data_IF_352853421014
#
_entry.id   IF_352853421014
#
_cell.length_a   1.000
_cell.length_b   1.000
_cell.length_c   1.000
_cell.angle_alpha   90.00
_cell.angle_beta   90.00
_cell.angle_gamma   90.00
#
_symmetry.space_group_name_H-M   'P 1'
#
loop_
_entity.id
_entity.type
_entity.pdbx_description
1 polymer ?
#
# COMPACT_ATOMS: atom_id res chain seq x y z
N UNK A 1 21.44 -22.52 2.78
CA UNK A 1 21.07 -22.40 1.51
C UNK A 1 21.47 -24.14 0.65
N UNK A 2 20.12 -24.03 0.06
CA UNK A 2 20.09 -25.13 -1.07
C UNK A 2 21.35 -25.19 -2.15
N UNK A 3 22.85 -25.42 -2.36
CA UNK A 3 23.42 -25.13 -3.29
C UNK A 3 23.46 -25.56 -4.63
N UNK A 4 22.19 -26.35 -4.81
CA UNK A 4 21.92 -26.85 -6.16
C UNK A 4 21.37 -25.61 -6.96
N UNK A 5 21.21 -24.80 -6.35
CA UNK A 5 20.64 -23.55 -7.87
C UNK A 5 21.98 -22.36 -7.73
N UNK A 6 22.56 -21.87 -8.79
CA UNK A 6 23.20 -21.00 -8.79
C UNK A 6 22.73 -19.72 -9.22
N UNK A 7 21.75 -19.64 -9.72
CA UNK A 7 21.17 -17.92 -9.99
C UNK A 7 19.94 -17.29 -8.88
N UNK A 8 20.05 -16.76 -7.95
CA UNK A 8 18.88 -16.00 -7.65
C UNK A 8 18.49 -14.87 -8.45
N UNK A 9 17.11 -14.93 -9.08
CA UNK A 9 16.32 -14.11 -9.69
C UNK A 9 15.03 -13.22 -8.81
N UNK A 10 15.33 -11.97 -8.50
CA UNK A 10 14.32 -11.27 -7.89
C UNK A 10 13.71 -10.20 -8.88
N UNK A 11 12.59 -10.81 -8.66
CA UNK A 11 11.75 -9.80 -9.42
C UNK A 11 10.47 -9.31 -9.23
N UNK A 12 11.46 -7.77 -8.97
CA UNK A 12 10.67 -6.65 -8.04
C UNK A 12 11.18 -5.31 -9.05
N UNK A 13 10.42 -4.69 -9.05
CA UNK A 13 10.46 -2.90 -9.29
C UNK A 13 10.59 -2.27 -7.87
N UNK A 14 10.32 -2.82 -6.70
CA UNK A 14 10.90 -2.31 -4.97
C UNK A 14 11.75 -2.16 -4.75
N UNK A 15 12.93 -1.17 -4.54
CA UNK A 15 14.32 -1.07 -4.53
C UNK A 15 14.75 -1.69 -2.68
N UNK A 16 13.79 -1.31 -1.76
CA UNK A 16 13.41 -1.65 -0.56
C UNK A 16 13.31 -3.24 -0.38
N UNK A 17 12.22 -3.92 -1.03
CA UNK A 17 12.39 -5.36 -1.34
C UNK A 17 13.56 -6.42 -1.78
N UNK A 18 14.64 -5.53 -2.74
CA UNK A 18 15.58 -5.38 -3.61
C UNK A 18 16.69 -5.81 -2.51
N UNK A 19 17.03 -4.61 -1.96
CA UNK A 19 18.10 -4.67 -0.63
C UNK A 19 17.70 -5.55 0.62
N UNK A 20 16.67 -5.46 1.03
CA UNK A 20 16.16 -6.77 2.32
C UNK A 20 16.24 -8.05 1.58
N UNK A 21 15.66 -8.35 0.46
CA UNK A 21 16.06 -10.15 0.40
C UNK A 21 17.81 -9.79 -0.24
N UNK A 22 18.61 -8.95 -0.48
CA UNK A 22 20.04 -9.46 -1.04
C UNK A 22 20.35 -9.21 0.11
N UNK A 23 20.33 -8.75 1.28
CA UNK A 23 20.66 -8.41 2.87
C UNK A 23 20.71 -10.04 3.77
N UNK A 24 19.30 -10.38 3.06
CA UNK A 24 19.29 -11.81 4.08
C UNK A 24 19.51 -12.81 3.65
N UNK A 25 19.79 -12.74 2.28
CA UNK A 25 20.54 -13.78 1.71
C UNK A 25 21.82 -14.34 1.93
N UNK A 26 22.41 -12.89 1.61
CA UNK A 26 24.39 -12.58 1.40
C UNK A 26 24.67 -11.48 2.13
N UNK A 27 24.34 -12.10 3.02
CA UNK A 27 25.09 -11.11 4.49
C UNK A 27 26.21 -11.73 4.60
N UNK A 28 27.65 -10.33 4.37
CA UNK A 28 28.78 -11.11 4.29
C UNK A 28 29.37 -11.52 3.48
N UNK A 29 28.82 -11.41 1.83
CA UNK A 29 29.61 -11.58 0.43
C UNK A 29 29.84 -10.46 0.25
N UNK A 30 31.05 -10.58 -0.22
CA UNK A 30 31.45 -9.55 -1.04
C UNK A 30 30.50 -9.59 -2.84
N UNK A 31 29.98 -8.15 -3.16
CA UNK A 31 29.42 -8.31 -3.90
C UNK A 31 29.62 -7.44 -5.21
N UNK A 32 30.05 -7.98 -6.14
CA UNK A 32 30.73 -7.27 -7.48
C UNK A 32 29.14 -7.25 -8.05
N UNK A 33 28.98 -5.85 -8.28
CA UNK A 33 27.73 -4.77 -8.96
C UNK A 33 27.93 -5.06 -10.69
N UNK A 34 27.66 -5.50 -11.42
CA UNK A 34 27.63 -5.69 -12.90
C UNK A 34 26.26 -4.95 -13.18
N UNK A 35 27.04 -3.54 -14.16
CA UNK A 35 25.97 -2.53 -15.09
C UNK A 35 25.51 -3.27 -16.29
N UNK A 36 24.17 -2.61 -16.72
CA UNK A 36 23.47 -2.88 -18.12
C UNK A 36 24.23 -2.75 -19.18
N UNK A 37 25.55 -2.07 -19.38
CA UNK A 37 26.05 -1.68 -20.50
C UNK A 37 27.35 -2.54 -20.63
N UNK A 38 27.24 -3.99 -20.30
CA UNK A 38 28.63 -4.87 -20.69
C UNK A 38 28.12 -5.50 -21.58
N UNK A 39 29.36 -5.66 -22.29
CA UNK A 39 29.38 -6.19 -23.59
C UNK A 39 29.43 -8.20 -23.00
N UNK A 40 28.68 -8.67 -23.41
CA UNK A 40 28.72 -10.20 -23.15
C UNK A 40 29.86 -11.04 -23.42
N UNK A 41 30.71 -10.86 -24.16
CA UNK A 41 31.84 -11.55 -24.81
C UNK A 41 33.04 -11.29 -24.07
N UNK A 42 32.97 -9.61 -23.23
CA UNK A 42 34.30 -8.89 -22.50
C UNK A 42 33.80 -9.33 -20.78
N UNK A 43 32.65 -9.89 -20.57
CA UNK A 43 32.18 -10.61 -19.13
C UNK A 43 32.63 -12.58 -18.94
N UNK A 44 32.50 -12.91 -20.68
CA UNK A 44 33.18 -13.87 -20.73
C UNK A 44 34.18 -14.08 -19.96
N UNK A 45 35.26 -13.47 -21.05
CA UNK A 45 36.87 -13.44 -21.19
C UNK A 45 37.37 -12.88 -19.70
N UNK A 46 36.98 -11.96 -18.89
CA UNK A 46 36.81 -11.94 -17.51
C UNK A 46 36.71 -13.02 -16.49
N UNK A 47 35.29 -13.83 -16.67
CA UNK A 47 35.28 -15.02 -16.11
C UNK A 47 36.49 -15.76 -15.91
N UNK A 48 36.76 -16.08 -17.10
CA UNK A 48 38.73 -17.20 -17.49
C UNK A 48 39.61 -16.42 -16.94
N UNK A 49 39.66 -15.47 -16.55
CA UNK A 49 40.81 -14.23 -16.10
C UNK A 49 40.32 -14.59 -14.23
N UNK A 50 39.13 -14.35 -13.23
CA UNK A 50 38.91 -14.19 -11.81
C UNK A 50 39.16 -15.21 -11.53
N UNK A 51 38.65 -16.69 -12.14
CA UNK A 51 38.55 -17.81 -11.32
C UNK A 51 40.05 -18.50 -10.92
N UNK A 52 41.34 -17.50 -11.72
CA UNK A 52 42.88 -17.76 -10.99
C UNK A 52 43.35 -17.78 -9.38
N UNK A 53 42.50 -16.54 -9.01
CA UNK A 53 43.23 -15.64 -8.07
C UNK A 53 42.23 -15.24 -6.78
N UNK A 54 40.91 -15.06 -7.07
CA UNK A 54 40.17 -15.05 -5.87
C UNK A 54 38.92 -15.32 -5.22
N UNK A 55 38.66 -15.30 -3.89
CA UNK A 55 37.12 -15.62 -3.06
C UNK A 55 36.10 -15.77 -3.96
N UNK A 56 35.34 -16.58 -3.24
CA UNK A 56 33.93 -16.01 -4.01
C UNK A 56 32.92 -15.03 -4.08
N UNK A 57 33.08 -14.20 -4.98
CA UNK A 57 32.38 -13.32 -4.92
C UNK A 57 31.16 -13.35 -5.66
N UNK A 58 29.69 -12.63 -4.99
CA UNK A 58 28.85 -12.68 -5.78
C UNK A 58 28.31 -11.50 -6.62
N UNK A 59 28.43 -12.10 -8.10
CA UNK A 59 27.45 -11.06 -8.74
C UNK A 59 26.23 -10.15 -9.20
N UNK A 60 25.89 -9.83 -8.63
CA UNK A 60 24.96 -8.65 -9.05
C UNK A 60 24.35 -8.10 -10.42
N UNK A 61 23.81 -8.51 -10.84
CA UNK A 61 22.85 -7.74 -12.41
C UNK A 61 21.98 -6.82 -11.76
N UNK A 62 21.98 -5.39 -12.10
CA UNK A 62 20.48 -5.01 -11.46
C UNK A 62 20.11 -4.51 -12.39
N UNK A 63 18.65 -4.11 -12.89
CA UNK A 63 18.21 -4.11 -14.29
C UNK A 63 18.25 -5.50 -15.29
N UNK A 64 18.64 -6.29 -15.07
CA UNK A 64 19.36 -7.23 -15.93
C UNK A 64 17.53 -7.66 -16.91
N UNK A 65 17.51 -7.49 -18.31
CA UNK A 65 16.07 -7.78 -19.06
C UNK A 65 16.86 -8.91 -19.73
N UNK A 66 17.58 -9.94 -19.13
CA UNK A 66 18.00 -11.33 -19.72
C UNK A 66 16.94 -12.39 -19.59
N UNK A 67 16.24 -12.19 -18.71
CA UNK A 67 14.42 -13.09 -18.18
C UNK A 67 13.48 -12.74 -18.92
N UNK A 68 13.31 -11.28 -19.60
CA UNK A 68 12.36 -10.33 -19.69
C UNK A 68 11.44 -11.15 -21.00
N UNK A 69 12.38 -11.67 -21.93
CA UNK A 69 11.79 -12.17 -23.09
C UNK A 69 12.90 -13.39 -23.68
N UNK A 70 12.50 -14.13 -24.73
CA UNK A 70 12.73 -15.32 -25.41
C UNK A 70 14.16 -14.85 -26.25
N UNK A 71 14.14 -13.97 -26.67
CA UNK A 71 14.93 -13.11 -27.70
C UNK A 71 16.09 -12.96 -26.85
N UNK A 72 16.42 -12.00 -25.87
CA UNK A 72 17.02 -11.91 -24.91
C UNK A 72 17.65 -13.19 -24.25
N UNK A 73 17.02 -13.77 -23.93
CA UNK A 73 17.40 -15.37 -23.50
C UNK A 73 18.41 -16.12 -23.99
N UNK A 74 18.33 -15.81 -25.16
CA UNK A 74 18.74 -17.10 -26.48
C UNK A 74 20.58 -16.22 -26.38
N UNK A 75 20.29 -14.46 -26.53
CA UNK A 75 21.31 -13.73 -26.51
C UNK A 75 22.11 -14.75 -24.98
N UNK A 76 21.36 -14.41 -23.98
CA UNK A 76 22.63 -14.43 -22.59
C UNK A 76 22.65 -16.19 -22.53
N UNK A 77 22.11 -17.19 -23.24
CA UNK A 77 22.15 -18.32 -22.61
C UNK A 77 24.10 -18.53 -22.60
N UNK A 78 24.65 -18.44 -23.77
CA UNK A 78 25.87 -19.10 -23.72
C UNK A 78 26.51 -17.98 -22.44
N UNK A 79 26.40 -16.54 -22.28
CA UNK A 79 26.90 -16.84 -20.74
C UNK A 79 26.54 -17.01 -19.65
N UNK A 80 24.83 -17.54 -19.81
CA UNK A 80 23.76 -18.05 -18.60
C UNK A 80 25.20 -19.45 -18.70
N UNK A 81 25.61 -20.53 -19.54
CA UNK A 81 25.81 -21.52 -19.81
C UNK A 81 27.29 -21.71 -18.49
N UNK A 82 28.02 -20.59 -19.36
CA UNK A 82 29.75 -20.65 -18.63
C UNK A 82 29.40 -20.10 -17.10
N UNK A 83 28.84 -19.40 -16.61
CA UNK A 83 28.34 -19.22 -15.32
C UNK A 83 28.18 -20.00 -14.67
N UNK A 84 27.02 -21.39 -15.40
CA UNK A 84 26.82 -22.60 -15.01
C UNK A 84 28.23 -23.46 -14.55
N UNK A 85 29.03 -23.70 -15.76
CA UNK A 85 29.89 -24.64 -15.57
C UNK A 85 31.29 -23.66 -14.71
N UNK A 86 31.05 -22.70 -14.55
CA UNK A 86 32.34 -21.96 -13.46
C UNK A 86 31.11 -22.02 -12.12
N UNK A 87 30.23 -22.01 -12.00
CA UNK A 87 29.76 -22.37 -10.73
C UNK A 87 29.70 -21.06 -10.04
N UNK A 88 29.86 -20.40 -10.62
CA UNK A 88 29.42 -18.58 -10.06
C UNK A 88 28.04 -18.41 -9.91
N UNK A 89 28.09 -17.77 -8.35
CA UNK A 89 26.71 -17.33 -7.50
C UNK A 89 26.22 -16.07 -8.36
N UNK A 90 25.24 -15.68 -9.34
CA UNK A 90 24.77 -14.77 -9.36
C UNK A 90 23.17 -14.21 -9.08
N UNK A 91 23.32 -12.83 -8.97
CA UNK A 91 22.02 -12.57 -8.32
C UNK A 91 21.77 -11.69 -9.74
N UNK A 92 20.31 -11.72 -10.15
CA UNK A 92 19.67 -11.20 -11.52
C UNK A 92 18.35 -10.40 -10.95
N UNK A 93 18.71 -8.63 -10.87
CA UNK A 93 17.09 -8.09 -10.49
C UNK A 93 16.85 -8.06 -11.63
N UNK A 94 15.20 -8.81 -11.84
CA UNK A 94 14.42 -8.28 -12.93
C UNK A 94 12.95 -7.76 -12.84
N UNK A 95 12.59 -7.32 -13.96
CA UNK A 95 11.30 -6.49 -13.38
C UNK A 95 10.20 -7.17 -14.21
N UNK A 96 10.20 -8.07 -15.10
CA UNK A 96 9.65 -9.19 -16.20
C UNK A 96 10.01 -10.26 -16.11
N UNK A 97 9.25 -11.35 -16.03
CA UNK A 97 9.93 -12.79 -16.84
C UNK A 97 9.17 -13.20 -17.54
N UNK A 98 9.31 -13.85 -18.52
CA UNK A 98 9.17 -14.50 -19.88
C UNK A 98 8.35 -15.88 -19.61
N UNK A 99 7.18 -16.04 -19.76
CA UNK A 99 6.10 -17.14 -19.74
C UNK A 99 6.58 -18.05 -21.05
N UNK A 100 7.64 -18.33 -21.33
CA UNK A 100 8.16 -19.32 -22.27
C UNK A 100 9.12 -20.25 -21.60
N UNK A 101 8.80 -21.72 -22.66
CA UNK A 101 8.82 -22.99 -21.95
C UNK A 101 9.93 -23.10 -21.96
N UNK A 102 11.08 -22.53 -22.59
CA UNK A 102 12.41 -22.64 -22.74
C UNK A 102 12.51 -21.62 -21.11
N UNK A 103 12.69 -20.38 -20.90
CA UNK A 103 12.90 -19.68 -20.00
C UNK A 103 12.76 -20.24 -18.46
N UNK A 104 11.59 -20.89 -18.42
CA UNK A 104 11.10 -21.44 -17.39
C UNK A 104 11.38 -22.74 -16.97
N UNK A 105 11.85 -23.18 -17.98
CA UNK A 105 12.69 -25.08 -18.06
C UNK A 105 13.82 -24.41 -17.38
N UNK A 106 14.70 -23.37 -17.37
CA UNK A 106 16.02 -23.04 -17.18
C UNK A 106 15.57 -22.64 -15.69
N UNK A 107 14.66 -21.56 -15.21
CA UNK A 107 14.32 -21.52 -13.93
C UNK A 107 14.57 -22.51 -13.17
N UNK A 108 13.51 -23.37 -13.37
CA UNK A 108 13.17 -24.43 -12.74
C UNK A 108 13.93 -25.44 -12.07
N UNK A 109 15.38 -25.53 -13.61
CA UNK A 109 16.38 -26.35 -13.15
C UNK A 109 17.48 -25.70 -12.01
N UNK A 110 18.02 -24.25 -12.39
CA UNK A 110 19.24 -23.58 -12.37
C UNK A 110 18.92 -22.46 -10.99
N UNK A 111 17.55 -21.67 -10.74
CA UNK A 111 17.38 -20.30 -10.65
C UNK A 111 16.22 -20.77 -9.16
N UNK A 112 16.35 -20.09 -8.45
CA UNK A 112 15.67 -19.61 -6.74
C UNK A 112 14.91 -18.47 -7.43
N UNK A 113 13.51 -18.18 -7.27
CA UNK A 113 12.96 -16.90 -7.52
C UNK A 113 12.03 -16.01 -6.63
N UNK A 114 12.38 -14.88 -6.55
CA UNK A 114 11.74 -14.06 -5.16
C UNK A 114 11.41 -12.86 -5.75
N UNK A 115 9.87 -13.32 -5.85
CA UNK A 115 8.91 -11.81 -6.14
C UNK A 115 8.10 -11.51 -5.47
N UNK A 116 8.20 -9.65 -5.17
CA UNK A 116 7.97 -8.82 -4.38
C UNK A 116 6.14 -9.31 -4.80
N UNK A 117 5.63 -9.72 -3.88
CA UNK A 117 4.24 -9.35 -3.80
C UNK A 117 3.88 -8.01 -3.70
N UNK A 118 2.64 -7.41 -4.84
CA UNK A 118 2.06 -6.49 -4.87
C UNK A 118 0.46 -7.07 -4.59
N UNK A 119 0.69 -5.74 -3.06
CA UNK A 119 -0.94 -5.87 -2.57
C UNK A 119 -1.57 -5.10 -3.38
N UNK A 120 -2.80 -5.42 -3.97
CA UNK A 120 -3.40 -4.30 -4.53
C UNK A 120 -5.05 -4.93 -4.91
N UNK A 121 -5.67 -4.28 -5.60
CA UNK A 121 -7.11 -4.65 -5.74
C UNK A 121 -7.21 -6.25 -6.49
N UNK A 122 -6.26 -6.74 -7.48
CA UNK A 122 -6.10 -8.01 -8.08
C UNK A 122 -5.68 -9.13 -7.13
N UNK A 123 -4.82 -8.91 -6.43
CA UNK A 123 -3.81 -9.77 -5.49
C UNK A 123 -4.65 -9.79 -3.84
N UNK A 124 -5.11 -8.91 -3.55
CA UNK A 124 -5.84 -8.74 -2.24
C UNK A 124 -5.91 -9.49 -1.76
N UNK A 125 -7.25 -9.84 -2.21
CA UNK A 125 -8.24 -11.52 -1.97
C UNK A 125 -7.49 -12.76 -1.36
N UNK A 126 -6.70 -12.92 -2.24
CA UNK A 126 -5.75 -14.74 -2.45
C UNK A 126 -4.88 -14.18 -1.20
N UNK A 127 -4.27 -12.68 -1.20
CA UNK A 127 -3.06 -12.27 -0.29
C UNK A 127 -3.96 -12.64 1.41
N UNK A 128 -4.93 -11.86 1.26
CA UNK A 128 -5.74 -12.06 2.53
C UNK A 128 -5.95 -13.68 2.93
N UNK A 129 -6.44 -14.00 2.15
CA UNK A 129 -6.77 -15.68 2.42
C UNK A 129 -5.76 -16.72 2.69
N UNK A 130 -4.26 -16.60 1.85
CA UNK A 130 -3.41 -17.24 2.04
C UNK A 130 -3.28 -16.66 4.14
N UNK A 131 -2.98 -15.49 4.23
CA UNK A 131 -2.15 -15.09 5.49
C UNK A 131 -3.68 -15.69 6.71
N UNK A 132 -4.73 -15.39 6.26
CA UNK A 132 -6.06 -16.04 7.30
C UNK A 132 -5.32 -17.77 7.50
N UNK A 133 -5.16 -18.19 6.34
CA UNK A 133 -5.09 -19.91 6.19
C UNK A 133 -3.38 -20.13 7.46
N UNK A 134 -2.74 -19.37 7.03
CA UNK A 134 -1.10 -19.71 7.66
C UNK A 134 -1.63 -19.15 9.34
N UNK A 135 -2.38 -18.57 9.79
CA UNK A 135 -2.75 -18.01 11.01
C UNK A 135 -4.22 -19.08 11.51
N UNK A 136 -4.72 -19.82 10.81
CA UNK A 136 -5.47 -20.61 10.92
C UNK A 136 -6.88 -20.18 11.69
N UNK A 137 -7.19 -18.95 10.67
CA UNK A 137 -8.60 -18.48 10.88
C UNK A 137 -8.89 -18.27 9.67
N UNK A 138 -10.37 -18.91 9.91
CA UNK A 138 -11.92 -18.83 9.25
C UNK A 138 -12.20 -17.43 8.87
N UNK A 139 -12.25 -16.68 7.65
CA UNK A 139 -13.32 -15.40 7.47
C UNK A 139 -13.98 -16.23 6.00
N UNK A 140 -15.31 -15.54 5.99
CA UNK A 140 -15.93 -15.33 4.94
C UNK A 140 -15.51 -14.32 4.34
N UNK A 141 -15.92 -14.98 2.67
CA UNK A 141 -15.67 -13.51 1.58
C UNK A 141 -16.46 -12.10 2.27
N UNK A 142 -17.05 -12.20 2.39
CA UNK A 142 -17.82 -10.82 3.27
C UNK A 142 -16.53 -9.90 4.25
N UNK A 143 -15.91 -10.82 5.18
CA UNK A 143 -15.18 -10.21 6.16
C UNK A 143 -13.98 -10.16 5.35
N UNK A 144 -13.56 -11.24 4.55
CA UNK A 144 -11.92 -10.70 3.34
C UNK A 144 -12.10 -9.26 2.74
N UNK A 145 -13.59 -9.28 2.36
CA UNK A 145 -13.66 -8.01 1.55
C UNK A 145 -13.76 -6.75 2.11
N UNK A 146 -14.40 -6.69 4.03
CA UNK A 146 -14.75 -5.99 4.76
C UNK A 146 -13.44 -5.12 5.25
N UNK A 147 -12.41 -6.39 5.38
CA UNK A 147 -10.68 -5.89 5.81
C UNK A 147 -9.83 -5.26 4.29
N UNK A 148 -10.52 -5.51 3.16
CA UNK A 148 -9.73 -4.90 2.79
C UNK A 148 -10.05 -3.58 2.03
N UNK A 149 -11.12 -3.34 2.22
CA UNK A 149 -11.96 -2.08 1.98
C UNK A 149 -11.17 -1.31 3.12
N UNK A 150 -11.68 -1.86 4.55
CA UNK A 150 -11.25 -1.20 5.59
C UNK A 150 -9.84 -0.45 5.62
N UNK A 151 -9.07 -1.09 5.54
CA UNK A 151 -7.74 -1.35 5.29
C UNK A 151 -7.16 0.07 4.10
N UNK A 152 -8.28 -0.19 2.92
CA UNK A 152 -8.02 0.66 1.86
C UNK A 152 -6.62 0.33 1.20
N UNK A 153 -6.17 -0.87 1.27
CA UNK A 153 -5.24 -1.82 0.48
C UNK A 153 -3.75 -1.71 1.58
N UNK A 154 -4.00 -0.79 2.73
CA UNK A 154 -2.48 -0.32 3.57
C UNK A 154 -2.15 -2.09 4.11
N UNK A 155 -1.25 -2.95 3.25
CA UNK A 155 -0.56 -3.97 3.95
C UNK A 155 -0.51 -4.35 5.60
N UNK A 156 -0.14 -2.86 6.01
CA UNK A 156 0.22 -2.79 7.53
C UNK A 156 -0.76 -3.04 8.22
N UNK A 157 -1.90 -1.71 8.19
CA UNK A 157 -3.45 -1.73 8.37
C UNK A 157 -3.89 -3.41 8.62
N UNK A 158 -3.71 -4.07 7.35
CA UNK A 158 -4.08 -5.37 7.45
C UNK A 158 -3.73 -6.13 8.19
N UNK A 159 -2.39 -6.09 8.07
CA UNK A 159 -1.31 -6.98 8.95
C UNK A 159 -1.85 -6.92 10.72
N UNK A 160 -2.20 -5.76 10.84
CA UNK A 160 -2.85 -5.27 12.14
C UNK A 160 -4.19 -5.68 12.55
N UNK A 161 -4.87 -5.54 11.76
CA UNK A 161 -6.12 -6.20 12.31
C UNK A 161 -6.32 -7.72 12.05
N UNK A 162 -5.76 -8.56 11.48
CA UNK A 162 -5.34 -10.07 10.72
C UNK A 162 -4.85 -10.16 12.56
N UNK A 163 -4.11 -9.86 13.10
CA UNK A 163 -3.18 -9.70 14.19
C UNK A 163 -4.28 -9.56 15.48
N UNK A 164 -5.16 -8.66 15.43
CA UNK A 164 -6.10 -8.25 16.50
C UNK A 164 -7.05 -9.51 16.15
N UNK A 165 -7.67 -9.80 15.49
CA UNK A 165 -8.92 -10.99 15.21
C UNK A 165 -7.84 -12.23 15.28
N UNK A 166 -6.46 -12.51 15.34
CA UNK A 166 -6.20 -14.17 15.99
C UNK A 166 -5.82 -14.00 17.11
N UNK A 167 -6.06 -12.49 17.86
CA UNK A 167 -5.83 -12.47 19.34
C UNK A 167 -7.46 -13.34 20.07
N UNK A 168 -8.54 -13.62 19.73
CA UNK A 168 -9.83 -13.79 19.86
C UNK A 168 -10.00 -15.22 19.95
N UNK A 169 -8.73 -15.87 19.57
CA UNK A 169 -8.32 -16.96 20.03
C UNK A 169 -9.74 -18.19 19.58
N UNK A 170 -10.79 -17.68 18.21
CA UNK A 170 -11.91 -18.19 17.62
C UNK A 170 -11.13 -18.73 16.04
N UNK A 171 -11.61 -20.15 15.71
CA UNK A 171 -11.44 -20.02 14.19
C UNK A 171 -12.29 -20.08 13.29
N UNK A 172 -13.62 -19.59 13.95
CA UNK A 172 -14.75 -18.96 13.20
C UNK A 172 -15.42 -18.08 13.60
N UNK A 173 -15.23 -16.74 13.19
CA UNK A 173 -15.69 -15.11 13.70
C UNK A 173 -17.01 -14.98 13.00
N UNK A 174 -18.30 -14.78 14.23
CA UNK A 174 -19.50 -14.42 13.30
C UNK A 174 -19.46 -13.15 12.73
N UNK A 175 -19.76 -12.38 11.62
CA UNK A 175 -20.16 -11.05 11.30
C UNK A 175 -20.56 -9.63 12.26
N UNK A 176 -21.28 -10.46 13.41
CA UNK A 176 -21.33 -9.11 14.42
C UNK A 176 -20.29 -9.04 15.78
N UNK A 177 -19.29 -9.68 15.49
CA UNK A 177 -18.66 -9.70 16.11
C UNK A 177 -16.94 -9.10 15.41
N UNK A 178 -17.27 -9.68 14.36
CA UNK A 178 -16.23 -9.30 12.94
C UNK A 178 -16.04 -7.50 13.15
N UNK A 179 -17.22 -7.08 12.70
CA UNK A 179 -18.03 -5.41 12.67
C UNK A 179 -17.43 -4.65 13.91
N UNK A 180 -18.01 -5.57 15.12
CA UNK A 180 -17.24 -4.73 16.11
C UNK A 180 -16.07 -4.48 16.29
N UNK A 181 -15.13 -5.33 15.73
CA UNK A 181 -13.31 -5.81 16.08
C UNK A 181 -12.75 -4.64 14.88
N UNK A 182 -13.15 -4.84 13.41
CA UNK A 182 -12.66 -4.37 12.79
C UNK A 182 -12.62 -2.88 12.65
N UNK A 183 -11.67 -1.96 12.56
CA UNK A 183 -11.61 -0.65 12.41
C UNK A 183 -12.25 -0.27 11.01
N UNK A 184 -12.76 0.89 11.21
CA UNK A 184 -13.31 1.66 9.83
C UNK A 184 -12.09 2.76 9.31
N UNK A 185 -11.18 2.48 8.79
CA UNK A 185 -9.79 3.38 8.62
C UNK A 185 -10.36 4.48 7.53
N UNK A 186 -11.51 4.45 7.04
CA UNK A 186 -12.04 5.43 6.07
C UNK A 186 -12.46 6.53 6.59
N UNK A 187 -13.27 6.36 7.59
CA UNK A 187 -13.22 7.27 8.53
C UNK A 187 -12.28 8.17 9.10
N UNK A 188 -11.21 7.70 9.55
CA UNK A 188 -10.00 7.92 10.13
C UNK A 188 -9.07 8.66 8.90
N UNK A 189 -8.91 8.66 7.07
CA UNK A 189 -8.74 8.96 6.31
C UNK A 189 -9.52 10.31 6.18
N UNK A 190 -10.57 9.90 6.68
CA UNK A 190 -11.28 11.67 5.87
C UNK A 190 -11.62 12.80 7.10
N UNK A 191 -11.28 11.79 8.52
CA UNK A 191 -10.76 12.51 9.65
C UNK A 191 -9.47 13.68 9.59
N UNK A 192 -8.55 12.57 8.64
CA UNK A 192 -7.34 13.60 8.73
C UNK A 192 -7.30 14.64 7.10
N UNK A 193 -8.16 14.33 6.08
CA UNK A 193 -8.43 14.95 5.46
C UNK A 193 -8.42 16.41 6.28
N UNK A 194 -9.97 16.03 6.57
CA UNK A 194 -10.60 17.41 7.48
C UNK A 194 -9.79 18.27 8.92
N UNK A 195 -8.85 17.59 9.10
CA UNK A 195 -7.86 17.89 10.11
C UNK A 195 -6.53 18.99 9.68
N UNK A 196 -6.10 18.47 8.46
CA UNK A 196 -5.28 19.22 7.17
C UNK A 196 -6.17 20.25 6.83
N UNK A 197 -7.39 19.96 6.46
CA UNK A 197 -7.95 21.23 6.00
C UNK A 197 -8.00 22.69 7.26
N UNK A 198 -8.14 21.63 8.76
CA UNK A 198 -8.35 22.88 9.70
C UNK A 198 -6.89 23.05 9.41
N UNK A 199 -6.02 22.73 9.49
CA UNK A 199 -4.90 23.24 10.20
C UNK A 199 -4.53 24.02 8.18
N UNK A 200 -5.19 24.97 7.42
CA UNK A 200 -4.48 25.44 6.36
C UNK A 200 -3.56 24.38 5.13
N UNK A 201 -3.37 22.87 5.29
CA UNK A 201 -2.85 21.93 4.58
C UNK A 201 -3.46 21.47 3.56
N UNK A 202 -3.48 21.99 2.63
CA UNK A 202 -4.61 21.97 1.37
C UNK A 202 -3.93 20.68 0.38
N UNK A 203 -3.01 20.80 0.36
CA UNK A 203 -1.80 20.24 -0.59
C UNK A 203 -1.54 18.30 0.41
N UNK A 204 -1.54 18.31 1.63
CA UNK A 204 -1.77 17.41 2.39
C UNK A 204 -3.12 16.64 2.41
N UNK A 205 -4.35 17.06 2.24
CA UNK A 205 -5.59 16.71 2.14
C UNK A 205 -6.16 16.03 0.97
N UNK A 206 -5.56 16.82 -0.15
CA UNK A 206 -5.52 16.54 -1.31
C UNK A 206 -4.71 14.93 -1.73
N UNK A 207 -3.36 15.29 -1.07
CA UNK A 207 -2.66 13.74 -0.89
C UNK A 207 -3.75 12.74 -0.93
N UNK A 208 -3.91 12.80 0.52
CA UNK A 208 -5.26 11.43 0.91
C UNK A 208 -6.44 11.11 0.17
N UNK A 209 -6.88 12.30 -0.68
CA UNK A 209 -8.18 12.15 -1.55
C UNK A 209 -7.66 11.25 -2.81
N UNK A 210 -6.33 11.52 -3.37
CA UNK A 210 -5.77 11.00 -4.14
C UNK A 210 -6.05 9.97 -4.14
N UNK A 211 -4.83 9.34 -2.79
CA UNK A 211 -4.95 7.68 -2.21
C UNK A 211 -6.25 7.27 -2.10
N UNK A 212 -7.13 7.59 -1.41
CA UNK A 212 -8.66 7.06 -1.32
C UNK A 212 -9.01 7.09 -2.66
N UNK A 213 -9.11 7.41 -3.90
CA UNK A 213 -9.75 7.76 -5.12
C UNK A 213 -8.71 6.22 -5.97
N UNK A 214 -7.58 6.45 -5.65
CA UNK A 214 -6.69 5.53 -6.23
C UNK A 214 -6.74 4.01 -5.93
N UNK A 215 -7.71 3.81 -4.65
CA UNK A 215 -8.16 2.65 -4.04
C UNK A 215 -9.15 2.60 -4.75
N UNK A 216 -9.95 3.23 -5.34
CA UNK A 216 -11.17 3.21 -5.77
C UNK A 216 -12.31 3.20 -4.87
N UNK A 217 -12.36 4.01 -3.52
CA UNK A 217 -13.54 4.72 -2.82
C UNK A 217 -14.09 5.35 -3.52
N UNK A 218 -15.21 5.12 -3.60
CA UNK A 218 -16.42 5.75 -4.23
C UNK A 218 -16.37 7.15 -3.50
N UNK A 219 -16.39 8.13 -4.45
CA UNK A 219 -16.62 9.39 -4.31
C UNK A 219 -17.47 9.79 -3.49
N UNK A 220 -19.16 9.47 -3.48
CA UNK A 220 -20.09 9.40 -3.12
C UNK A 220 -19.88 9.33 -2.04
N UNK A 221 -19.28 8.19 -1.42
CA UNK A 221 -18.73 7.98 0.02
C UNK A 221 -17.87 8.78 1.22
N UNK A 222 -16.89 9.47 0.18
CA UNK A 222 -16.18 10.27 0.88
C UNK A 222 -16.71 11.28 1.06
N UNK A 223 -17.34 12.04 0.33
CA UNK A 223 -18.13 13.25 0.17
C UNK A 223 -19.45 12.90 1.32
N UNK A 224 -19.96 11.73 1.60
CA UNK A 224 -20.80 11.32 2.75
C UNK A 224 -20.36 11.88 4.24
N UNK A 225 -19.28 10.84 3.90
CA UNK A 225 -18.27 10.66 5.22
C UNK A 225 -17.60 12.24 5.56
N UNK A 226 -17.19 13.28 4.71
CA UNK A 226 -16.93 14.35 5.24
C UNK A 226 -18.09 14.93 5.58
N UNK A 227 -19.55 15.18 5.03
CA UNK A 227 -20.53 15.90 5.68
C UNK A 227 -20.94 15.40 6.62
N UNK A 228 -20.85 13.87 7.22
CA UNK A 228 -21.21 13.39 8.41
C UNK A 228 -20.02 14.13 9.64
N UNK A 229 -18.79 14.34 9.16
CA UNK A 229 -17.74 14.44 9.86
C UNK A 229 -17.98 16.41 10.17
N UNK A 230 -18.11 17.00 9.44
CA UNK A 230 -18.42 18.13 9.44
C UNK A 230 -19.76 18.89 10.25
N UNK A 231 -20.75 18.05 10.15
CA UNK A 231 -22.03 18.07 10.76
C UNK A 231 -21.79 17.50 12.33
N UNK A 232 -20.89 16.63 12.96
CA UNK A 232 -20.39 16.17 14.17
C UNK A 232 -19.54 17.93 14.75
N UNK A 233 -18.72 18.34 13.82
CA UNK A 233 -17.95 19.68 14.29
C UNK A 233 -18.85 20.89 14.87
N UNK A 234 -19.69 20.78 13.48
CA UNK A 234 -21.04 21.98 14.16
C UNK A 234 -21.65 21.98 15.07
N UNK A 235 -22.21 21.14 15.80
CA UNK A 235 -22.54 20.65 17.03
C UNK A 235 -21.61 21.03 18.24
N UNK A 236 -20.47 20.43 17.84
CA UNK A 236 -19.54 20.47 19.17
C UNK A 236 -19.06 22.27 18.83
N UNK A 237 -18.61 23.04 18.18
CA UNK A 237 -18.73 23.95 17.65
C UNK A 237 -20.18 25.12 18.17
N UNK A 238 -20.88 24.89 17.59
CA UNK A 238 -22.22 25.24 18.17
C UNK A 238 -22.75 25.23 19.73
N UNK A 239 -22.42 24.32 20.37
CA UNK A 239 -22.45 24.10 21.47
C UNK A 239 -21.60 24.83 22.71
N UNK A 240 -19.83 24.29 21.98
CA UNK A 240 -18.90 25.41 22.51
C UNK A 240 -19.12 26.86 22.58
N UNK A 241 -20.02 27.12 21.43
CA UNK A 241 -19.98 28.93 21.52
C UNK A 241 -21.35 29.38 22.14
N UNK A 242 -22.51 28.17 22.92
CA UNK A 242 -23.43 28.12 23.69
C UNK A 242 -22.71 28.48 25.47
N UNK A 243 -21.46 28.51 25.35
CA UNK A 243 -20.84 28.31 26.75
C UNK A 243 -20.89 26.76 27.53
N UNK A 244 -21.34 25.77 26.75
CA UNK A 244 -21.51 24.25 27.39
C UNK A 244 -20.05 23.57 27.99
N UNK A 245 -19.66 23.24 28.75
CA UNK A 245 -18.75 22.36 29.26
C UNK A 245 -18.47 21.28 28.30
N UNK A 246 -17.11 20.86 28.19
CA UNK A 246 -16.73 19.62 28.08
C UNK A 246 -17.96 18.06 28.07
N UNK A 247 -17.83 18.47 29.70
CA UNK A 247 -18.43 16.93 29.65
C UNK A 247 -20.14 17.08 29.47
N UNK A 248 -20.61 18.42 29.43
CA UNK A 248 -22.25 18.80 28.89
C UNK A 248 -21.85 18.09 27.36
N UNK A 249 -20.88 18.56 26.64
CA UNK A 249 -21.16 18.37 24.88
C UNK A 249 -20.49 17.38 25.11
N UNK A 250 -20.12 15.79 25.85
CA UNK A 250 -19.91 15.14 25.78
C UNK A 250 -20.93 14.12 25.77
N UNK A 251 -21.66 14.37 27.14
CA UNK A 251 -22.77 13.65 27.24
C UNK A 251 -23.97 14.02 26.21
N UNK A 252 -23.85 15.47 25.59
CA UNK A 252 -25.25 15.52 24.77
C UNK A 252 -24.77 14.85 23.12
N UNK A 253 -23.89 14.88 22.76
CA UNK A 253 -23.31 14.09 21.81
C UNK A 253 -22.97 12.48 21.78
N UNK A 254 -22.96 12.10 22.74
CA UNK A 254 -22.78 10.34 23.26
C UNK A 254 -21.05 10.03 22.57
N UNK A 255 -20.30 11.04 22.65
CA UNK A 255 -18.80 11.12 22.38
C UNK A 255 -17.69 11.20 24.01
N UNK A 256 -16.96 10.72 23.55
CA UNK A 256 -15.88 10.59 24.81
C UNK A 256 -15.63 12.07 25.09
N UNK A 257 -15.62 12.53 26.18
CA UNK A 257 -14.93 13.89 26.93
C UNK A 257 -13.35 14.39 25.99
N UNK A 258 -12.70 13.76 26.24
CA UNK A 258 -11.24 13.56 25.26
C UNK A 258 -11.16 14.04 23.72
N UNK A 259 -12.46 13.43 23.12
CA UNK A 259 -12.80 14.03 21.77
C UNK A 259 -13.16 15.35 21.99
N UNK A 260 -13.77 15.77 22.51
CA UNK A 260 -14.84 17.11 22.59
C UNK A 260 -13.57 18.41 22.49
N UNK A 261 -12.37 17.61 23.40
CA UNK A 261 -11.60 18.72 23.72
C UNK A 261 -10.66 19.06 22.68
N UNK A 262 -10.08 17.73 21.82
CA UNK A 262 -8.93 17.89 20.61
C UNK A 262 -10.17 18.65 19.76
N UNK A 263 -11.53 17.96 19.49
CA UNK A 263 -12.53 18.81 18.25
C UNK A 263 -12.46 20.17 18.60
N UNK A 264 -13.02 20.84 19.89
CA UNK A 264 -12.82 22.55 20.88
C UNK A 264 -11.50 23.17 19.95
N UNK A 265 -10.18 21.83 20.26
CA UNK A 265 -8.63 23.43 20.05
C UNK A 265 -8.36 22.98 18.38
N UNK A 266 -9.22 21.98 17.80
CA UNK A 266 -9.28 22.01 16.33
C UNK A 266 -10.13 23.37 15.67
N UNK A 267 -11.17 23.63 16.15
CA UNK A 267 -12.29 24.26 15.54
C UNK A 267 -12.51 25.39 16.10
N UNK A 268 -10.63 26.19 17.03
CA UNK A 268 -11.32 27.72 17.68
C UNK A 268 -11.39 28.30 16.83
N UNK A 269 -10.61 28.35 15.10
CA UNK A 269 -10.67 29.72 14.56
C UNK A 269 -12.00 29.54 13.64
N UNK A 270 -12.56 28.73 13.52
CA UNK A 270 -13.83 28.36 12.95
C UNK A 270 -15.02 28.57 13.40
N UNK A 271 -16.13 29.81 13.29
CA UNK A 271 -17.42 29.84 14.10
C UNK A 271 -18.34 28.56 13.23
N UNK A 272 -19.26 28.41 13.61
CA UNK A 272 -20.53 27.25 13.80
C UNK A 272 -21.36 27.31 12.81
N UNK A 273 -21.37 29.28 12.05
CA UNK A 273 -21.75 29.37 10.95
C UNK A 273 -21.00 28.94 9.85
N UNK A 274 -19.64 29.22 10.15
CA UNK A 274 -19.23 28.91 8.62
C UNK A 274 -19.02 27.40 8.26
N UNK A 275 -18.97 27.00 9.56
CA UNK A 275 -19.17 25.20 9.38
C UNK A 275 -20.12 24.74 8.52
N UNK A 276 -21.68 25.40 8.66
CA UNK A 276 -22.94 25.15 8.33
C UNK A 276 -22.75 25.62 6.48
N UNK A 277 -22.27 26.71 6.35
CA UNK A 277 -21.69 27.16 4.73
C UNK A 277 -21.08 26.20 4.71
N UNK A 278 -20.07 26.21 4.85
CA UNK A 278 -19.18 24.26 4.17
C UNK A 278 -20.07 22.76 4.35
N UNK A 279 -21.10 22.89 4.83
CA UNK A 279 -21.87 21.54 5.04
C UNK A 279 -22.85 21.78 3.58
N UNK A 280 -23.29 23.68 3.61
CA UNK A 280 -24.52 23.51 2.74
C UNK A 280 -23.73 23.63 1.11
N UNK A 281 -22.39 24.07 0.90
CA UNK A 281 -21.83 23.63 -0.38
C UNK A 281 -21.57 22.53 -0.37
N UNK A 282 -21.04 21.23 0.65
CA UNK A 282 -21.56 19.87 0.60
C UNK A 282 -22.61 19.15 -0.18
N UNK A 283 -24.16 19.89 0.30
CA UNK A 283 -25.55 19.42 -0.40
C UNK A 283 -25.52 19.98 -1.50
N UNK A 284 -25.28 20.87 -2.18
CA UNK A 284 -25.40 21.56 -3.08
C UNK A 284 -24.43 20.85 -4.14
N UNK A 285 -23.25 20.13 -3.88
CA UNK A 285 -22.46 19.09 -4.71
C UNK A 285 -23.23 18.03 -4.94
N UNK A 286 -23.83 17.43 -3.86
CA UNK A 286 -24.76 16.51 -3.74
C UNK A 286 -25.67 16.38 -5.17
N UNK A 287 -26.47 17.46 -4.66
CA UNK A 287 -27.66 17.92 -5.49
C UNK A 287 -27.17 17.68 -7.32
N UNK A 288 -25.89 18.63 -7.52
CA UNK A 288 -25.13 18.85 -8.95
C UNK A 288 -24.94 17.22 -9.32
N UNK A 289 -24.29 16.35 -8.52
CA UNK A 289 -24.00 15.19 -8.75
C UNK A 289 -24.90 14.31 -9.24
N UNK A 290 -26.05 14.23 -8.29
CA UNK A 290 -27.30 13.50 -8.74
C UNK A 290 -28.29 14.34 -10.05
N UNK A 291 -27.95 15.07 -10.08
CA UNK A 291 -28.36 16.04 -11.75
C UNK A 291 -27.54 15.63 -12.57
N UNK A 292 -26.45 15.28 -12.41
CA UNK A 292 -25.28 15.02 -13.85
C UNK A 292 -24.49 16.35 -14.20
N UNK A 293 -24.99 17.55 -12.93
CA UNK A 293 -24.23 18.76 -13.76
C UNK A 293 -22.86 18.84 -13.50
N UNK A 294 -22.05 18.02 -12.46
CA UNK A 294 -20.74 18.06 -12.21
C UNK A 294 -20.33 16.66 -12.13
N UNK A 295 -18.83 16.31 -12.59
CA UNK A 295 -18.32 15.09 -12.46
C UNK A 295 -18.32 15.09 -10.83
N UNK A 296 -18.42 13.50 -10.16
CA UNK A 296 -17.98 13.54 -8.99
C UNK A 296 -16.75 14.07 -8.24
N UNK A 297 -15.61 13.89 -8.99
CA UNK A 297 -14.15 13.88 -8.54
C UNK A 297 -14.14 15.61 -8.63
N UNK A 298 -14.62 15.83 -9.65
CA UNK A 298 -14.26 17.21 -9.59
C UNK A 298 -15.64 18.12 -8.86
N UNK A 299 -16.36 17.94 -8.37
CA UNK A 299 -17.37 18.07 -7.06
C UNK A 299 -16.46 18.24 -5.94
N UNK A 300 -15.56 16.88 -5.44
CA UNK A 300 -14.92 16.60 -4.12
C UNK A 300 -13.61 17.74 -4.38
N UNK A 301 -12.77 17.82 -5.35
CA UNK A 301 -11.87 18.66 -5.65
C UNK A 301 -12.23 20.25 -5.39
N UNK A 302 -13.03 20.88 -5.80
CA UNK A 302 -13.37 21.99 -6.10
C UNK A 302 -13.97 22.85 -4.59
N UNK A 303 -15.05 21.70 -3.43
CA UNK A 303 -15.07 21.69 -2.35
C UNK A 303 -13.57 21.75 -1.12
N UNK A 304 -12.85 20.96 -1.71
CA UNK A 304 -12.15 21.09 -0.89
C UNK A 304 -10.76 22.06 -0.97
N UNK A 305 -10.60 23.00 -2.79
CA UNK A 305 -10.22 23.98 -2.98
C UNK A 305 -10.82 25.19 -2.59
N UNK A 306 -11.78 25.27 -2.52
CA UNK A 306 -12.46 26.62 -2.16
C UNK A 306 -13.30 26.49 -0.46
N UNK A 307 -12.33 25.14 -0.08
CA UNK A 307 -12.86 25.27 1.56
C UNK A 307 -12.28 26.85 2.51
N UNK A 308 -11.34 28.03 1.65
CA UNK A 308 -10.92 28.93 2.79
C UNK A 308 -11.45 29.95 2.21
N UNK A 309 -12.32 29.87 1.02
CA UNK A 309 -12.98 30.91 0.43
C UNK A 309 -14.52 31.42 0.61
N UNK A 310 -15.02 32.07 0.84
CA UNK A 310 -16.63 32.52 0.61
C UNK A 310 -16.64 32.95 -0.39
#
# INVERSE_FOLDING_TARGET
MDLNKIFHIINSSDLAFNKTTINQLFKGYDLVEINDQFNIDDLINNLDQDMLFNQPSIWLFNNSNHFSSNEQFKKTYQLLTKLLTAKQVCIFIVTSLAKSKDVLNFIDQYANVYTSFEYNQKTAFNYVLKLCADLQINLSDYQINSLINATAYDINLLHNEIHKISLLNQQTISNEVFDLIVSDYSNELVFKIIEHLYHQQIKQALKIVDYLLSVQTNEITIINAIATMMCKHYYVKKLTELDYDQDQIATSLEIKPFVVSIQQKMLVNFSSDWIIDKIKMLFNFDYLIKTNQIDKNHALFLWILSFYHI
#
